data_IF_735605205087
#
_entry.id   IF_735605205087
#
_cell.length_a   1.000
_cell.length_b   1.000
_cell.length_c   1.000
_cell.angle_alpha   90.00
_cell.angle_beta   90.00
_cell.angle_gamma   90.00
#
_symmetry.space_group_name_H-M   'P 1'
#
loop_
_entity.id
_entity.type
_entity.pdbx_description
1 polymer ?
#
# COMPACT_ATOMS: atom_id res chain seq x y z
N UNK A 1 23.87 -5.18 -17.11
CA UNK A 1 22.37 -5.48 -16.80
C UNK A 1 21.67 -6.72 -17.11
N UNK A 2 21.81 -7.97 -15.87
CA UNK A 2 21.44 -8.89 -16.57
C UNK A 2 19.74 -9.73 -16.73
N UNK A 3 19.64 -10.44 -17.45
CA UNK A 3 17.81 -10.67 -17.93
C UNK A 3 16.84 -11.04 -16.94
N UNK A 4 17.65 -11.39 -15.59
CA UNK A 4 16.81 -11.30 -14.25
C UNK A 4 16.85 -10.12 -13.26
N UNK A 5 17.54 -9.06 -13.73
CA UNK A 5 17.60 -7.62 -12.86
C UNK A 5 15.92 -7.20 -13.78
N UNK A 6 16.25 -7.37 -14.80
CA UNK A 6 15.30 -7.07 -16.12
C UNK A 6 13.86 -7.39 -15.70
N UNK A 7 13.60 -8.44 -15.54
CA UNK A 7 12.27 -9.09 -15.22
C UNK A 7 11.93 -8.91 -13.32
N UNK A 8 12.97 -8.95 -12.63
CA UNK A 8 12.56 -8.75 -11.02
C UNK A 8 12.32 -6.94 -11.46
N UNK A 9 12.63 -5.93 -11.95
CA UNK A 9 12.69 -4.66 -12.25
C UNK A 9 11.00 -4.16 -12.73
N UNK A 10 10.51 -5.05 -14.04
CA UNK A 10 9.43 -5.26 -14.21
C UNK A 10 8.49 -5.43 -13.31
N UNK A 11 8.70 -6.56 -12.45
CA UNK A 11 7.85 -6.97 -11.62
C UNK A 11 7.28 -6.38 -10.40
N UNK A 12 8.51 -5.48 -9.65
CA UNK A 12 8.53 -4.41 -9.04
C UNK A 12 7.54 -2.92 -9.60
N UNK A 13 7.77 -2.42 -10.87
CA UNK A 13 7.04 -1.65 -11.20
C UNK A 13 5.88 -1.61 -11.62
N UNK A 14 5.30 -2.91 -11.70
CA UNK A 14 3.95 -3.65 -11.83
C UNK A 14 3.14 -3.59 -10.81
N UNK A 15 3.95 -4.07 -9.60
CA UNK A 15 3.65 -4.69 -8.19
C UNK A 15 3.22 -3.21 -7.83
N UNK A 16 4.19 -2.39 -7.72
CA UNK A 16 3.92 -0.81 -7.36
C UNK A 16 2.84 -0.33 -7.75
N UNK A 17 2.63 -0.64 -9.05
CA UNK A 17 1.83 0.43 -9.40
C UNK A 17 0.16 -0.19 -9.09
N UNK A 18 0.21 -1.30 -9.06
CA UNK A 18 -0.57 -2.00 -8.58
C UNK A 18 -1.67 -1.56 -7.09
N UNK A 19 -0.19 -2.07 -6.05
CA UNK A 19 -0.94 -1.39 -4.73
C UNK A 19 -0.94 0.21 -5.14
N UNK A 20 -0.32 1.29 -5.82
CA UNK A 20 -0.71 2.52 -6.14
C UNK A 20 -2.24 2.66 -6.48
N UNK A 21 -2.52 1.68 -7.33
CA UNK A 21 -3.69 2.43 -8.27
C UNK A 21 -4.86 1.29 -6.72
N UNK A 22 -4.48 0.52 -6.15
CA UNK A 22 -5.08 0.15 -5.37
C UNK A 22 -5.80 1.07 -3.96
N UNK A 23 -4.37 1.70 -3.45
CA UNK A 23 -4.30 2.45 -1.96
C UNK A 23 -5.49 3.67 -2.63
N UNK A 24 -4.94 4.10 -3.61
CA UNK A 24 -5.72 5.77 -4.29
C UNK A 24 -7.29 5.17 -4.66
N UNK A 25 -7.90 3.96 -5.17
CA UNK A 25 -9.53 3.76 -4.89
C UNK A 25 -9.63 3.98 -3.46
N UNK A 26 -8.94 2.50 -2.40
CA UNK A 26 -9.33 2.64 -1.39
C UNK A 26 -9.73 4.20 -0.51
N UNK A 27 -8.59 5.10 -0.80
CA UNK A 27 -8.78 6.73 -0.73
C UNK A 27 -9.65 7.46 -0.87
N UNK A 28 -9.69 7.00 -2.42
CA UNK A 28 -11.22 7.53 -2.95
C UNK A 28 -12.66 7.18 -2.34
N UNK A 29 -12.75 5.68 -2.16
CA UNK A 29 -14.15 4.91 -1.96
C UNK A 29 -13.71 5.77 -0.21
N UNK A 30 -12.90 5.60 -0.01
CA UNK A 30 -12.88 6.18 1.74
C UNK A 30 -13.97 7.63 2.48
N UNK A 31 -12.85 8.30 1.45
CA UNK A 31 -13.36 9.69 1.39
C UNK A 31 -14.71 10.20 0.65
N UNK A 32 -15.14 9.20 0.20
CA UNK A 32 -16.67 9.64 -0.73
C UNK A 32 -17.60 8.78 0.52
N UNK A 33 -17.39 7.90 0.96
CA UNK A 33 -18.28 7.31 1.99
C UNK A 33 -17.89 8.13 3.04
N UNK A 34 -17.01 8.01 3.49
CA UNK A 34 -17.19 9.44 5.03
C UNK A 34 -17.29 10.82 5.06
N UNK A 35 -17.63 11.75 3.70
CA UNK A 35 -18.23 12.59 3.34
C UNK A 35 -20.15 12.55 3.83
N UNK A 36 -20.59 11.30 3.77
CA UNK A 36 -21.80 10.74 3.65
C UNK A 36 -22.57 11.37 2.16
N UNK A 37 -21.80 11.60 1.89
CA UNK A 37 -22.31 12.10 0.08
C UNK A 37 -22.34 10.73 -0.79
N UNK A 38 -21.90 9.87 -0.39
CA UNK A 38 -22.14 7.68 -1.29
C UNK A 38 -22.06 7.11 -1.13
N UNK A 39 -23.31 6.48 -0.95
CA UNK A 39 -23.43 5.12 -0.11
C UNK A 39 -22.71 4.29 -1.29
N UNK A 40 -21.69 3.22 -0.89
CA UNK A 40 -21.39 2.10 -2.04
C UNK A 40 -22.34 1.28 -1.63
N UNK A 41 -23.09 0.78 -2.38
CA UNK A 41 -24.07 -0.10 -2.76
C UNK A 41 -23.08 -1.30 -3.23
N UNK A 42 -22.01 -1.11 -4.31
CA UNK A 42 -21.38 -1.81 -4.85
C UNK A 42 -20.87 -3.19 -3.69
N UNK A 43 -20.87 -3.26 -2.41
CA UNK A 43 -20.46 -3.63 -1.35
C UNK A 43 -21.06 -4.13 -0.28
N UNK A 44 -22.45 -3.69 -0.40
CA UNK A 44 -23.85 -4.11 0.34
C UNK A 44 -23.29 -3.22 1.84
N UNK A 45 -24.60 -2.89 2.80
CA UNK A 45 -24.11 -2.35 3.42
C UNK A 45 -23.13 -2.45 4.75
N UNK A 46 -22.98 -3.76 5.03
CA UNK A 46 -21.54 -3.83 5.77
C UNK A 46 -20.53 -3.00 5.21
N UNK A 47 -20.15 -2.73 4.05
CA UNK A 47 -19.37 -1.95 3.64
C UNK A 47 -19.08 -0.49 4.10
N UNK A 48 -20.21 0.13 3.88
CA UNK A 48 -20.57 1.31 4.66
C UNK A 48 -20.80 1.63 6.11
N UNK A 49 -20.56 0.04 6.72
CA UNK A 49 -20.74 0.50 8.30
C UNK A 49 -19.32 -0.01 8.36
N UNK A 50 -18.22 0.30 7.67
CA UNK A 50 -16.87 -0.44 7.80
C UNK A 50 -16.37 0.98 7.76
N UNK A 51 -16.80 1.63 6.20
CA UNK A 51 -16.19 2.78 6.39
C UNK A 51 -16.65 4.09 7.22
N UNK A 52 -17.78 3.57 7.93
CA UNK A 52 -18.50 4.92 8.70
C UNK A 52 -17.69 4.51 10.34
N UNK A 53 -17.37 3.46 10.64
CA UNK A 53 -16.33 2.90 11.95
C UNK A 53 -15.02 2.82 11.09
N UNK A 54 -14.53 3.29 10.19
CA UNK A 54 -13.16 3.90 10.40
C UNK A 54 -12.68 5.13 10.69
N UNK A 55 -11.58 5.66 11.77
CA UNK A 55 -11.75 6.63 12.60
C UNK A 55 -10.81 7.45 10.88
N UNK A 56 -11.08 8.71 11.03
CA UNK A 56 -10.71 9.40 10.01
C UNK A 56 -9.24 9.45 9.80
N UNK A 57 -8.66 9.25 10.96
CA UNK A 57 -7.07 9.10 11.19
C UNK A 57 -6.44 7.73 10.41
N UNK A 58 -7.49 6.86 10.23
CA UNK A 58 -7.40 5.77 9.22
C UNK A 58 -7.13 6.15 7.73
N UNK A 59 -7.88 6.77 7.46
CA UNK A 59 -7.62 7.73 6.08
C UNK A 59 -6.50 8.46 5.88
N UNK A 60 -6.41 9.43 6.89
CA UNK A 60 -5.20 10.64 6.84
C UNK A 60 -4.12 9.14 6.85
N UNK A 61 -3.85 8.47 7.42
CA UNK A 61 -2.67 7.15 7.32
C UNK A 61 -2.69 6.61 6.05
N UNK A 62 -3.41 6.35 5.41
CA UNK A 62 -3.58 5.59 4.07
C UNK A 62 -3.64 6.73 3.05
N UNK A 63 -3.55 8.08 3.07
CA UNK A 63 -3.25 8.97 2.31
C UNK A 63 -1.37 8.67 2.50
N UNK A 64 -0.95 8.96 3.66
CA UNK A 64 0.40 9.07 3.97
C UNK A 64 1.07 7.55 3.39
N UNK A 65 0.51 6.96 3.15
CA UNK A 65 1.17 5.41 3.03
C UNK A 65 0.92 5.46 1.18
N UNK A 66 0.26 5.85 0.69
CA UNK A 66 -0.10 6.19 -1.03
C UNK A 66 0.96 6.98 -1.14
N UNK A 67 1.59 7.93 -0.65
CA UNK A 67 2.45 9.38 -0.70
C UNK A 67 3.43 8.11 -0.76
N UNK A 68 3.82 7.43 0.39
CA UNK A 68 4.87 6.48 0.70
C UNK A 68 5.31 5.41 -0.68
N UNK A 69 4.12 5.31 -0.92
CA UNK A 69 4.41 4.15 -2.38
C UNK A 69 4.63 4.56 -3.88
N UNK A 70 3.61 6.02 -3.76
CA UNK A 70 4.20 6.97 -4.81
C UNK A 70 5.69 7.09 -4.86
N UNK A 71 6.11 7.58 -3.96
CA UNK A 71 7.72 8.00 -3.57
C UNK A 71 8.41 7.17 -3.63
N UNK A 72 8.26 5.80 -3.53
CA UNK A 72 8.82 4.89 -3.75
C UNK A 72 9.19 4.33 -5.20
N UNK A 73 7.91 4.39 -5.71
CA UNK A 73 7.99 4.02 -7.32
C UNK A 73 8.77 5.35 -7.95
N UNK A 74 8.54 6.55 -7.91
CA UNK A 74 8.99 7.40 -8.55
C UNK A 74 10.76 7.24 -7.74
N UNK A 75 11.36 6.80 -7.03
CA UNK A 75 12.73 6.86 -6.36
C UNK A 75 13.33 5.30 -7.19
N UNK A 76 12.93 4.25 -7.24
CA UNK A 76 12.70 3.20 -8.19
C UNK A 76 13.16 2.94 -9.61
N UNK A 77 12.06 4.25 -9.93
CA UNK A 77 12.17 4.96 -11.61
C UNK A 77 13.33 5.89 -11.83
N UNK A 78 14.05 6.73 -10.84
CA UNK A 78 14.97 7.60 -10.73
C UNK A 78 16.15 6.60 -9.72
N UNK A 79 16.43 5.55 -9.76
CA UNK A 79 17.34 4.47 -9.50
C UNK A 79 17.75 5.58 -8.07
N UNK A 80 16.77 5.97 -7.43
CA UNK A 80 17.65 7.05 -6.05
C UNK A 80 17.76 6.07 -5.12
N UNK A 81 18.56 6.26 -4.34
CA UNK A 81 19.20 5.75 -2.88
C UNK A 81 18.00 5.86 -1.69
N UNK A 82 17.26 6.65 -1.66
CA UNK A 82 15.91 7.08 -1.36
C UNK A 82 14.91 6.08 -1.73
N UNK A 83 14.93 5.15 -2.20
CA UNK A 83 13.90 4.01 -2.75
C UNK A 83 13.69 2.96 -1.43
N UNK A 84 15.34 2.61 -0.22
CA UNK A 84 14.90 1.86 0.41
C UNK A 84 14.51 2.44 1.34
N UNK A 85 15.13 3.67 1.85
CA UNK A 85 14.26 4.54 2.79
C UNK A 85 13.30 4.62 3.11
N UNK A 86 12.40 5.05 1.68
CA UNK A 86 10.62 4.97 1.82
C UNK A 86 10.29 3.67 1.95
N UNK A 87 10.95 2.57 1.21
CA UNK A 87 10.14 1.36 1.53
C UNK A 87 10.25 0.83 3.58
N UNK A 88 11.43 0.99 3.65
CA UNK A 88 11.62 1.13 4.99
C UNK A 88 10.55 1.80 6.31
N UNK A 89 10.23 2.89 5.65
CA UNK A 89 8.85 3.78 6.15
C UNK A 89 7.99 3.37 5.84
N UNK A 90 7.70 2.52 4.74
CA UNK A 90 6.29 2.11 4.22
C UNK A 90 5.75 0.97 4.99
N UNK A 91 6.53 0.20 5.37
CA UNK A 91 6.60 -1.79 6.23
C UNK A 91 5.91 -1.24 7.10
N UNK A 92 6.55 -0.45 8.16
CA UNK A 92 5.75 -0.20 10.00
C UNK A 92 4.97 0.79 9.69
N UNK A 93 4.77 1.64 8.56
CA UNK A 93 3.47 2.44 8.47
C UNK A 93 2.63 1.92 8.07
N UNK A 94 2.65 0.57 6.62
CA UNK A 94 1.63 -0.32 6.60
C UNK A 94 0.97 -1.37 8.01
N UNK A 95 1.97 -1.73 8.46
CA UNK A 95 1.67 -2.54 9.84
C UNK A 95 0.71 -1.71 10.91
N UNK A 96 1.48 -0.53 11.05
CA UNK A 96 0.24 0.66 12.57
C UNK A 96 -1.01 0.87 11.77
N UNK A 97 -1.07 1.23 10.29
CA UNK A 97 -2.36 1.68 9.84
C UNK A 97 -3.33 -0.10 10.00
N UNK A 98 -2.88 -1.03 9.46
CA UNK A 98 -3.90 -2.66 9.81
C UNK A 98 -4.15 -2.65 11.18
N UNK A 99 -2.90 -2.78 11.86
CA UNK A 99 -2.78 -2.85 13.64
C UNK A 99 -4.38 -2.47 14.29
N UNK A 100 -4.52 -1.08 13.42
CA UNK A 100 -5.65 -0.12 13.99
C UNK A 100 -6.71 -0.63 13.63
N UNK A 101 -7.30 -1.31 11.86
CA UNK A 101 -8.37 -1.73 11.52
C UNK A 101 -8.71 -2.80 11.87
N UNK A 102 -7.49 -3.94 12.16
CA UNK A 102 -7.49 -5.80 12.45
C UNK A 102 -8.46 -5.19 14.03
N UNK A 103 -8.59 -3.98 14.59
CA UNK A 103 -9.61 -4.18 16.24
C UNK A 103 -11.18 -3.67 15.78
N UNK A 104 -11.14 -2.99 14.25
CA UNK A 104 -12.43 -2.82 14.15
C UNK A 104 -13.36 -4.02 14.14
N UNK A 105 -14.72 -4.23 14.83
CA UNK A 105 -15.61 -5.34 14.34
C UNK A 105 -16.40 -5.55 13.26
N UNK A 106 -16.36 -4.39 12.62
CA UNK A 106 -16.90 -4.67 11.51
C UNK A 106 -16.23 -5.02 10.46
N UNK A 107 -14.47 -4.86 10.26
CA UNK A 107 -13.66 -5.22 9.39
C UNK A 107 -14.13 -6.77 8.86
N UNK A 108 -14.15 -6.84 7.77
CA UNK A 108 -14.26 -8.04 7.15
C UNK A 108 -12.69 -8.47 6.97
N UNK A 109 -12.36 -10.02 7.50
CA UNK A 109 -10.70 -9.84 7.37
C UNK A 109 -10.33 -10.18 5.79
N UNK A 110 -10.07 -8.55 5.30
CA UNK A 110 -9.44 -8.48 3.97
C UNK A 110 -7.81 -9.27 3.88
N UNK A 111 -7.54 -9.98 4.98
CA UNK A 111 -6.17 -10.65 4.65
C UNK A 111 -5.51 -10.72 2.95
N UNK A 112 -6.18 -10.44 1.83
CA UNK A 112 -5.56 -10.34 0.78
C UNK A 112 -4.63 -8.97 -0.02
N UNK A 113 -5.28 -7.91 1.23
CA UNK A 113 -4.65 -6.69 1.33
C UNK A 113 -3.53 -6.55 2.08
N UNK A 114 -3.18 -6.80 3.11
CA UNK A 114 -2.24 -7.46 4.11
C UNK A 114 -1.04 -8.22 2.97
N UNK A 115 -1.40 -9.20 2.74
CA UNK A 115 -0.26 -10.56 1.78
C UNK A 115 -0.38 -9.73 0.42
N UNK A 116 -0.69 -9.11 -0.67
CA UNK A 116 -0.46 -8.28 -1.09
C UNK A 116 -0.08 -7.26 -0.95
N UNK A 117 -0.24 -6.43 0.13
CA UNK A 117 1.26 -5.11 0.24
C UNK A 117 2.69 -5.77 0.88
N UNK A 118 2.38 -7.34 1.80
CA UNK A 118 3.66 -7.69 2.27
C UNK A 118 4.57 -8.33 1.13
N UNK A 119 3.61 -8.80 -0.28
CA UNK A 119 4.17 -9.64 -1.27
C UNK A 119 5.34 -8.06 -1.94
N UNK A 120 4.71 -7.36 -2.68
CA UNK A 120 5.30 -6.37 -3.14
C UNK A 120 6.50 -5.64 -2.16
N UNK A 121 5.92 -5.21 -0.84
CA UNK A 121 7.03 -4.59 -0.25
C UNK A 121 8.33 -6.25 0.35
N UNK A 122 8.10 -6.55 0.07
CA UNK A 122 8.84 -8.02 0.43
C UNK A 122 9.87 -8.06 -1.11
N UNK A 123 9.16 -8.05 -2.52
CA UNK A 123 9.87 -7.41 -3.60
C UNK A 123 10.81 -6.74 -3.86
N UNK A 124 10.38 -5.33 -3.44
CA UNK A 124 10.78 -4.05 -3.25
C UNK A 124 11.97 -4.36 -2.71
N UNK A 125 11.80 -4.83 -1.02
CA UNK A 125 12.80 -4.80 -0.37
C UNK A 125 14.39 -5.28 -1.05
N UNK A 126 13.90 -6.84 -1.77
CA UNK A 126 15.08 -7.64 -2.27
C UNK A 126 15.47 -6.78 -3.52
N UNK A 127 15.11 -6.35 -3.70
CA UNK A 127 15.62 -5.09 -4.96
C UNK A 127 16.17 -3.77 -4.33
N UNK A 128 15.69 -3.44 -3.41
CA UNK A 128 16.83 -2.83 -3.22
C UNK A 128 18.29 -3.01 -2.14
N UNK A 129 17.82 -3.95 -1.48
CA UNK A 129 19.45 -4.54 -0.70
C UNK A 129 20.36 -5.10 -1.71
N UNK A 130 19.49 -5.93 -3.09
CA UNK A 130 20.81 -6.61 -4.24
C UNK A 130 21.23 -5.17 -4.85
N UNK A 131 20.55 -3.99 -5.26
CA UNK A 131 21.08 -2.80 -5.59
C UNK A 131 22.27 -2.61 -4.84
N UNK A 132 22.51 -2.78 -3.41
CA UNK A 132 23.72 -2.32 -2.62
C UNK A 132 24.34 -3.11 -2.67
N UNK A 133 24.50 -4.29 -3.15
CA UNK A 133 25.22 -5.36 -2.89
C UNK A 133 24.95 -6.38 -1.44
N UNK A 134 24.52 -6.22 -0.72
CA UNK A 134 23.94 -6.60 0.58
C UNK A 134 23.04 -8.21 0.74
N UNK A 135 22.81 -8.76 -0.75
CA UNK A 135 22.68 -10.05 -0.26
C UNK A 135 23.36 -10.79 -1.05
N UNK A 136 24.76 -10.90 -1.20
CA UNK A 136 26.21 -11.47 -1.68
C UNK A 136 26.58 -11.65 -0.34
#
# INVERSE_FOLDING_TARGET
>A
MTLEEIRLRRLAIGSISVLAAYCVFWMLVGGLTGTGTFRIQLFGDETDNVFNAMPWLTYAMLSVYAGLIFSSLVALLLHSRWCLAAMLIAIPWHLAMWSRVAFNPYMPAWPGLIFVALGVMTVLLQMALDRRGLLR
#
